data_IF_867546453676
#
_entry.id   IF_867546453676
#
_cell.length_a   1.000
_cell.length_b   1.000
_cell.length_c   1.000
_cell.angle_alpha   90.00
_cell.angle_beta   90.00
_cell.angle_gamma   90.00
#
_symmetry.space_group_name_H-M   'P 1'
#
loop_
_entity.id
_entity.type
_entity.pdbx_description
1 polymer ?
#
# COMPACT_ATOMS: atom_id res chain seq x y z
N UNK A 1 -58.92 5.31 -23.76
CA UNK A 1 -58.53 3.67 -24.25
C UNK A 1 -57.01 3.49 -24.84
N UNK A 2 -56.37 2.72 -24.15
CA UNK A 2 -54.98 2.15 -24.74
C UNK A 2 -53.94 2.90 -23.78
N UNK A 3 -53.20 2.14 -23.56
CA UNK A 3 -52.68 0.80 -23.11
C UNK A 3 -51.08 0.93 -22.37
N UNK A 4 -51.42 0.25 -20.93
CA UNK A 4 -49.73 0.20 -20.57
C UNK A 4 -48.99 -0.57 -21.66
N UNK A 5 -47.65 -0.12 -21.68
CA UNK A 5 -46.76 -1.32 -22.18
C UNK A 5 -45.56 -1.23 -21.29
N UNK A 6 -45.47 -2.23 -20.63
CA UNK A 6 -44.35 -2.65 -19.27
C UNK A 6 -43.27 -3.09 -20.58
N UNK A 7 -42.20 -1.79 -20.05
CA UNK A 7 -40.72 -2.47 -20.87
C UNK A 7 -39.62 -2.96 -20.24
N UNK A 8 -39.81 -4.46 -20.69
CA UNK A 8 -38.72 -5.53 -19.79
C UNK A 8 -37.29 -5.16 -19.61
N UNK A 9 -36.27 -5.33 -18.59
CA UNK A 9 -34.81 -5.13 -18.47
C UNK A 9 -33.88 -5.49 -19.26
N UNK A 10 -33.11 -4.64 -19.58
CA UNK A 10 -31.89 -5.03 -20.95
C UNK A 10 -30.65 -5.38 -19.71
N UNK A 11 -30.19 -6.71 -20.03
CA UNK A 11 -29.24 -7.59 -19.55
C UNK A 11 -28.07 -7.26 -21.37
N UNK A 12 -27.27 -6.42 -20.87
CA UNK A 12 -26.34 -6.23 -22.07
C UNK A 12 -25.62 -7.88 -22.42
N UNK A 13 -25.84 -8.28 -24.17
CA UNK A 13 -24.95 -8.95 -24.28
C UNK A 13 -24.11 -8.34 -25.20
N UNK A 14 -22.85 -8.11 -24.94
CA UNK A 14 -21.83 -7.63 -25.88
C UNK A 14 -21.40 -9.33 -26.70
N UNK A 15 -21.91 -9.39 -27.50
CA UNK A 15 -21.62 -10.67 -28.31
C UNK A 15 -21.06 -9.96 -29.54
N UNK A 16 -19.52 -9.81 -30.14
CA UNK A 16 -19.36 -9.28 -31.08
C UNK A 16 -19.04 -10.50 -32.14
N UNK A 17 -20.32 -10.46 -33.32
CA UNK A 17 -20.81 -11.09 -34.30
C UNK A 17 -20.02 -10.52 -35.40
N UNK A 18 -19.09 -10.78 -36.13
CA UNK A 18 -18.36 -9.93 -37.34
C UNK A 18 -18.97 -11.25 -38.33
N UNK A 19 -19.79 -10.37 -39.22
CA UNK A 19 -20.33 -11.30 -40.90
C UNK A 19 -19.72 -10.37 -41.37
N UNK A 20 -18.75 -11.11 -42.16
CA UNK A 20 -18.64 -10.49 -43.59
C UNK A 20 -18.00 -12.08 -44.45
N UNK A 21 -18.75 -12.37 -45.56
CA UNK A 21 -18.99 -13.65 -46.56
C UNK A 21 -19.25 -12.76 -47.80
N UNK A 22 -18.50 -12.50 -48.60
CA UNK A 22 -18.86 -12.87 -50.12
C UNK A 22 -17.44 -12.75 -51.19
N UNK A 23 -17.37 -13.86 -51.38
CA UNK A 23 -16.24 -14.27 -52.83
C UNK A 23 -15.65 -13.12 -53.74
N UNK A 24 -14.36 -13.78 -53.96
CA UNK A 24 -13.57 -13.45 -55.49
C UNK A 24 -12.60 -14.16 -55.87
N UNK A 25 -12.63 -15.04 -56.78
CA UNK A 25 -11.81 -16.08 -57.01
C UNK A 25 -10.42 -16.23 -57.11
N UNK A 26 -9.85 -17.49 -57.66
CA UNK A 26 -8.20 -17.98 -57.30
C UNK A 26 -7.80 -17.74 -56.30
N UNK A 27 -7.44 -19.08 -55.37
CA UNK A 27 -6.54 -19.82 -54.64
C UNK A 27 -5.56 -18.83 -53.88
N UNK A 28 -6.44 -18.57 -52.55
CA UNK A 28 -5.83 -18.91 -51.00
C UNK A 28 -6.84 -18.97 -50.02
N UNK A 29 -7.18 -20.62 -49.75
CA UNK A 29 -7.74 -20.43 -48.65
C UNK A 29 -7.43 -19.85 -47.55
N UNK A 30 -7.33 -18.36 -46.71
CA UNK A 30 -7.06 -17.74 -45.73
C UNK A 30 -8.26 -18.88 -44.80
N UNK A 31 -7.56 -19.52 -43.79
CA UNK A 31 -7.92 -20.51 -42.91
C UNK A 31 -7.49 -19.83 -41.87
N UNK A 32 -9.00 -18.48 -41.28
CA UNK A 32 -9.05 -18.12 -40.31
C UNK A 32 -9.12 -18.92 -39.14
N UNK A 33 -7.90 -19.03 -38.65
CA UNK A 33 -8.05 -19.73 -37.21
C UNK A 33 -8.80 -19.39 -36.44
N UNK A 34 -9.41 -20.00 -35.88
CA UNK A 34 -10.20 -19.14 -34.43
C UNK A 34 -8.87 -19.08 -33.99
N UNK A 35 -9.32 -17.58 -33.28
CA UNK A 35 -7.94 -17.42 -32.15
C UNK A 35 -8.45 -18.09 -31.16
N UNK A 36 -8.30 -19.20 -30.50
CA UNK A 36 -8.28 -19.73 -28.99
C UNK A 36 -7.83 -18.72 -28.36
N UNK A 37 -8.99 -18.37 -27.59
CA UNK A 37 -8.31 -17.58 -25.93
C UNK A 37 -7.26 -18.59 -25.54
N UNK A 38 -5.98 -18.50 -25.11
CA UNK A 38 -4.90 -19.09 -24.89
C UNK A 38 -5.61 -18.97 -23.03
N UNK A 39 -6.76 -19.84 -22.95
CA UNK A 39 -7.07 -19.72 -21.57
C UNK A 39 -6.05 -19.65 -20.59
N UNK A 40 -5.24 -18.62 -19.81
CA UNK A 40 -4.22 -19.38 -19.49
C UNK A 40 -4.69 -19.57 -18.14
N UNK A 41 -4.26 -21.27 -17.98
CA UNK A 41 -4.33 -22.38 -17.22
C UNK A 41 -3.79 -22.13 -15.78
N UNK A 42 -3.50 -20.68 -16.06
CA UNK A 42 -2.69 -20.02 -14.39
C UNK A 42 -3.78 -18.54 -14.57
N UNK A 43 -4.38 -18.51 -13.57
CA UNK A 43 -4.19 -17.52 -13.16
C UNK A 43 -4.14 -16.50 -12.06
N UNK A 44 -4.10 -15.45 -11.83
CA UNK A 44 -3.53 -14.67 -10.53
C UNK A 44 -4.52 -13.20 -10.62
N UNK A 45 -4.90 -13.13 -9.43
CA UNK A 45 -5.97 -12.33 -8.79
C UNK A 45 -5.40 -10.54 -8.69
N UNK A 46 -4.14 -10.72 -8.92
CA UNK A 46 -3.55 -9.43 -8.89
C UNK A 46 -3.29 -8.69 -9.56
N UNK A 47 -3.24 -9.47 -10.94
CA UNK A 47 -2.54 -9.08 -12.68
C UNK A 47 -0.91 -9.38 -12.75
N UNK A 48 -0.60 -11.01 -12.28
CA UNK A 48 0.81 -10.67 -12.51
C UNK A 48 1.83 -10.32 -11.18
N UNK A 49 3.01 -10.06 -11.31
CA UNK A 49 3.78 -9.66 -10.67
C UNK A 49 3.44 -8.03 -10.09
N UNK A 50 2.83 -8.14 -8.88
CA UNK A 50 2.11 -6.63 -7.70
C UNK A 50 2.51 -7.00 -6.60
N UNK A 51 3.52 -6.24 -6.45
CA UNK A 51 3.89 -6.58 -4.60
C UNK A 51 3.39 -5.86 -4.13
N UNK A 52 1.84 -4.91 -4.37
CA UNK A 52 1.22 -4.01 -4.24
C UNK A 52 -0.44 -4.32 -3.40
N UNK A 53 -0.88 -5.48 -4.12
CA UNK A 53 -1.71 -5.96 -3.11
C UNK A 53 -1.70 -7.79 -3.39
N UNK A 54 -2.21 -7.81 -2.43
CA UNK A 54 -2.47 -9.41 -1.69
C UNK A 54 -3.39 -10.75 -2.98
N UNK A 55 -2.14 -11.07 -3.76
CA UNK A 55 -2.41 -12.02 -5.04
C UNK A 55 -2.35 -13.29 -4.16
N UNK A 56 -3.54 -14.39 -5.61
CA UNK A 56 -3.56 -15.41 -5.01
C UNK A 56 -3.85 -15.99 -7.04
N UNK A 57 -2.76 -17.07 -6.71
CA UNK A 57 -2.01 -17.45 -8.06
C UNK A 57 -2.61 -19.00 -8.07
N UNK A 58 -3.45 -19.50 -9.04
CA UNK A 58 -3.93 -20.71 -9.27
C UNK A 58 -3.17 -21.27 -10.91
N UNK A 59 -2.63 -22.17 -10.75
CA UNK A 59 -2.00 -23.08 -12.30
C UNK A 59 -0.92 -24.40 -11.96
N UNK A 60 -0.19 -24.45 -13.12
CA UNK A 60 0.39 -25.81 -12.49
C UNK A 60 1.63 -25.41 -12.02
N UNK A 61 1.95 -26.39 -10.80
CA UNK A 61 3.53 -26.20 -10.27
C UNK A 61 4.57 -27.23 -11.70
N UNK A 62 5.45 -26.79 -11.90
CA UNK A 62 6.70 -27.12 -12.93
C UNK A 62 7.03 -27.98 -12.52
N UNK A 63 7.31 -28.10 -11.05
CA UNK A 63 8.37 -30.26 -10.96
C UNK A 63 7.24 -30.75 -10.85
N UNK A 64 6.32 -30.88 -10.40
CA UNK A 64 5.09 -32.02 -10.17
C UNK A 64 3.91 -31.99 -11.49
N UNK A 65 3.63 -31.21 -12.25
CA UNK A 65 2.70 -31.17 -12.76
C UNK A 65 1.32 -31.03 -12.70
N UNK A 66 1.36 -30.52 -11.44
CA UNK A 66 0.17 -31.04 -10.28
C UNK A 66 -0.62 -29.49 -10.27
N UNK A 67 -2.21 -29.33 -10.30
CA UNK A 67 -2.54 -27.74 -10.27
C UNK A 67 -1.97 -27.76 -8.98
N UNK A 68 -1.97 -26.27 -8.49
CA UNK A 68 -1.61 -25.61 -7.19
C UNK A 68 -2.17 -24.25 -6.77
N UNK A 69 -2.40 -23.68 -5.63
CA UNK A 69 -2.77 -22.39 -5.48
C UNK A 69 -1.78 -22.10 -4.58
N UNK A 70 -1.42 -20.65 -4.57
CA UNK A 70 -0.48 -20.21 -3.94
C UNK A 70 -0.80 -18.52 -3.46
N UNK A 71 0.03 -18.28 -2.31
CA UNK A 71 -1.20 -16.80 -1.93
C UNK A 71 0.42 -16.37 -1.90
N UNK A 72 0.17 -14.53 -1.97
CA UNK A 72 1.45 -13.93 -1.69
C UNK A 72 1.79 -13.81 0.10
N UNK A 73 2.76 -13.47 -0.12
CA UNK A 73 3.51 -14.24 1.53
C UNK A 73 4.16 -12.91 1.79
N UNK A 74 4.40 -12.49 3.45
CA UNK A 74 5.59 -11.68 4.06
C UNK A 74 6.34 -12.85 4.52
N UNK A 75 8.00 -12.58 4.42
CA UNK A 75 8.86 -13.56 4.80
C UNK A 75 8.90 -12.79 6.33
N UNK A 76 8.46 -13.73 7.25
CA UNK A 76 8.54 -13.38 8.50
C UNK A 76 9.89 -12.84 9.50
N UNK A 77 11.15 -13.65 9.01
CA UNK A 77 12.20 -12.67 9.32
C UNK A 77 12.86 -11.30 8.62
N UNK A 78 12.26 -10.67 7.89
CA UNK A 78 12.73 -9.81 7.38
C UNK A 78 11.20 -9.01 6.80
N UNK A 79 10.89 -7.67 7.39
CA UNK A 79 9.24 -6.88 7.48
C UNK A 79 9.15 -6.58 6.08
N UNK A 80 10.37 -5.98 5.58
CA UNK A 80 10.46 -5.84 3.36
C UNK A 80 10.48 -6.73 2.73
N UNK A 81 10.65 -7.92 3.22
CA UNK A 81 10.49 -8.85 2.14
C UNK A 81 9.14 -9.13 2.01
N UNK A 82 9.26 -9.92 0.31
CA UNK A 82 7.76 -10.23 0.27
C UNK A 82 8.29 -11.33 -1.11
N UNK A 83 7.18 -12.93 -0.50
CA UNK A 83 7.79 -14.08 -1.86
C UNK A 83 5.99 -13.30 -2.70
N UNK A 84 6.26 -13.07 -3.50
CA UNK A 84 5.45 -12.90 -4.57
C UNK A 84 5.32 -14.50 -5.67
N UNK A 85 3.76 -15.00 -5.66
CA UNK A 85 3.87 -15.83 -6.41
C UNK A 85 3.10 -15.05 -7.34
N UNK A 86 3.10 -15.12 -9.17
CA UNK A 86 2.45 -15.27 -10.31
C UNK A 86 2.35 -16.03 -11.19
N UNK A 87 1.71 -15.91 -12.16
CA UNK A 87 1.50 -16.52 -13.70
C UNK A 87 2.49 -16.06 -14.53
N UNK A 88 3.68 -17.56 -15.13
CA UNK A 88 4.22 -17.49 -16.26
C UNK A 88 3.75 -19.13 -16.95
N UNK A 89 3.26 -18.14 -17.89
CA UNK A 89 2.18 -18.65 -19.07
C UNK A 89 1.18 -20.07 -17.77
N UNK A 90 1.27 -21.51 -18.14
CA UNK A 90 0.53 -21.94 -17.03
C UNK A 90 0.18 -22.48 -16.39
N UNK A 91 1.86 -21.92 -15.68
CA UNK A 91 2.79 -22.39 -14.29
C UNK A 91 2.76 -21.24 -13.33
N UNK A 92 2.46 -21.46 -12.16
CA UNK A 92 2.62 -21.03 -11.26
C UNK A 92 4.46 -20.59 -10.64
N UNK A 93 4.64 -19.29 -10.34
CA UNK A 93 6.31 -19.07 -10.27
C UNK A 93 6.19 -17.92 -9.27
N UNK A 94 7.24 -18.10 -8.12
CA UNK A 94 7.66 -16.86 -7.69
C UNK A 94 8.87 -16.06 -7.07
N UNK A 95 8.88 -15.66 -6.77
CA UNK A 95 9.69 -14.71 -6.54
C UNK A 95 9.84 -13.80 -5.50
N UNK A 96 11.39 -14.12 -4.63
CA UNK A 96 11.57 -13.29 -3.45
C UNK A 96 11.80 -11.64 -4.00
N UNK A 97 11.07 -10.88 -3.02
CA UNK A 97 11.26 -9.52 -3.72
C UNK A 97 11.15 -8.58 -2.23
N UNK A 98 11.71 -7.40 -2.16
CA UNK A 98 12.14 -6.06 -0.93
C UNK A 98 10.58 -5.21 -1.55
N UNK A 99 10.36 -4.80 -0.39
CA UNK A 99 9.08 -3.33 -0.91
C UNK A 99 9.57 -2.28 -1.38
N UNK A 100 8.78 -2.18 -1.83
CA UNK A 100 9.62 -0.83 -2.63
C UNK A 100 9.86 0.56 -1.37
N UNK A 101 10.76 1.18 -0.92
CA UNK A 101 11.55 1.75 0.06
C UNK A 101 10.17 2.91 0.84
N UNK A 102 10.27 2.69 1.84
CA UNK A 102 9.38 2.94 2.72
C UNK A 102 7.99 2.40 3.13
N UNK A 103 7.94 1.32 2.44
CA UNK A 103 6.85 0.20 2.43
C UNK A 103 7.21 -0.64 3.09
N UNK A 104 6.62 -1.87 3.82
CA UNK A 104 6.57 -2.71 4.76
C UNK A 104 5.90 -3.74 4.19
N UNK A 105 6.06 -5.26 4.23
CA UNK A 105 5.29 -6.20 4.10
C UNK A 105 4.15 -6.48 4.77
N UNK A 106 2.95 -6.63 4.35
CA UNK A 106 1.67 -6.34 5.67
C UNK A 106 1.11 -7.50 4.97
N UNK A 107 0.65 -8.44 5.28
CA UNK A 107 -0.68 -9.29 5.42
C UNK A 107 -0.45 -10.05 3.09
N UNK A 108 0.73 -10.01 2.68
CA UNK A 108 1.13 -10.80 1.83
C UNK A 108 1.03 -9.31 0.26
N UNK A 109 1.27 -7.99 1.01
CA UNK A 109 1.32 -6.79 0.04
C UNK A 109 2.23 -6.21 0.44
N UNK A 110 2.75 -5.51 0.15
CA UNK A 110 4.18 -3.94 0.35
C UNK A 110 3.27 -2.65 0.36
N UNK A 111 2.53 -2.27 1.43
CA UNK A 111 2.02 -0.84 1.88
C UNK A 111 2.72 -0.38 2.63
N UNK A 112 2.40 1.28 2.41
CA UNK A 112 2.31 2.16 3.37
C UNK A 112 1.77 2.13 4.52
N UNK A 113 2.18 2.31 6.00
CA UNK A 113 1.08 2.48 7.21
C UNK A 113 0.41 3.65 7.50
N UNK A 114 -0.88 3.86 7.81
CA UNK A 114 -1.28 4.53 8.27
C UNK A 114 -1.74 4.64 9.55
N UNK A 115 -1.51 6.32 10.29
CA UNK A 115 -2.10 7.11 11.25
C UNK A 115 -3.06 7.55 11.30
N UNK A 116 -4.33 7.53 12.19
CA UNK A 116 -5.32 8.59 12.56
C UNK A 116 -5.55 8.69 13.59
N UNK A 117 -6.47 9.60 13.94
CA UNK A 117 -7.13 10.15 15.54
C UNK A 117 -8.03 9.03 15.66
N UNK A 118 -9.03 8.28 14.37
CA UNK A 118 -9.92 7.61 14.81
C UNK A 118 -8.95 6.23 14.51
N UNK A 119 -7.71 5.76 14.77
CA UNK A 119 -7.18 4.68 14.49
C UNK A 119 -7.41 3.56 16.15
N UNK A 120 -6.67 2.89 15.89
CA UNK A 120 -6.36 1.76 17.15
C UNK A 120 -5.26 1.13 17.12
N UNK A 121 -4.75 1.58 18.42
CA UNK A 121 -3.18 0.70 18.63
C UNK A 121 -2.89 -0.86 18.39
N UNK A 122 -4.35 -1.59 18.80
CA UNK A 122 -4.45 -2.85 19.63
C UNK A 122 -4.91 -3.76 18.29
N UNK A 123 -5.85 -3.44 17.84
CA UNK A 123 -6.51 -4.18 16.54
C UNK A 123 -6.42 -4.06 15.24
N UNK A 124 -5.86 -2.97 15.04
CA UNK A 124 -6.02 -2.38 13.61
C UNK A 124 -4.65 -2.83 12.94
N UNK A 125 -4.26 -3.26 11.68
CA UNK A 125 -2.94 -3.40 10.82
C UNK A 125 -2.16 -2.14 10.37
N UNK A 126 -2.59 -1.06 10.37
CA UNK A 126 -1.80 -0.23 9.98
C UNK A 126 -2.17 0.23 8.69
N UNK A 127 -3.30 -0.26 7.96
CA UNK A 127 -3.53 0.35 6.32
C UNK A 127 -4.19 1.29 6.69
N UNK A 128 -4.70 1.52 5.58
CA UNK A 128 -5.79 2.86 5.02
C UNK A 128 -6.64 2.61 5.85
N UNK A 129 -7.47 1.73 5.22
CA UNK A 129 -8.98 1.39 5.86
C UNK A 129 -8.77 1.24 7.67
N UNK A 130 -7.73 0.43 8.01
CA UNK A 130 -7.43 0.12 9.16
C UNK A 130 -6.41 1.04 10.23
N UNK A 131 -5.88 2.09 9.97
CA UNK A 131 -5.04 2.90 10.44
C UNK A 131 -4.83 2.80 12.04
N UNK A 132 -3.44 2.42 12.48
CA UNK A 132 -2.92 2.90 14.12
C UNK A 132 -3.42 4.40 14.43
N UNK A 133 -3.66 4.14 16.19
CA UNK A 133 -4.34 5.50 16.37
C UNK A 133 -3.04 6.51 16.67
N UNK A 134 -1.82 5.78 17.17
CA UNK A 134 -0.66 7.18 17.33
C UNK A 134 0.53 7.10 17.01
N UNK A 135 1.19 8.43 16.75
CA UNK A 135 2.10 8.23 15.81
C UNK A 135 3.64 6.89 16.19
N UNK A 136 3.53 7.31 17.93
CA UNK A 136 4.64 7.01 18.60
C UNK A 136 4.59 5.08 18.51
N UNK A 137 3.37 4.43 18.56
CA UNK A 137 2.97 2.88 18.00
C UNK A 137 3.77 3.11 16.76
N UNK A 138 3.21 3.41 15.88
CA UNK A 138 3.57 2.99 14.47
C UNK A 138 5.13 3.66 14.07
N UNK A 139 6.11 4.35 15.15
CA UNK A 139 7.30 4.49 14.91
C UNK A 139 7.74 3.26 15.53
N UNK A 140 6.92 2.42 16.54
CA UNK A 140 7.84 1.36 17.25
C UNK A 140 7.42 0.15 16.53
N UNK A 141 6.07 -0.22 15.88
CA UNK A 141 6.19 -1.35 14.63
C UNK A 141 6.99 -1.36 13.88
N UNK A 142 7.52 0.22 13.07
CA UNK A 142 8.31 -0.10 11.90
C UNK A 142 9.78 0.30 11.80
N UNK A 143 9.91 -0.99 10.39
CA UNK A 143 11.76 -1.04 10.86
C UNK A 143 12.47 0.23 10.47
N UNK A 144 13.89 -0.08 10.65
CA UNK A 144 14.13 1.18 9.91
C UNK A 144 14.53 1.59 8.46
N UNK A 145 14.18 2.74 8.32
CA UNK A 145 13.91 3.15 6.98
C UNK A 145 12.01 2.68 5.97
N UNK A 146 11.38 2.86 7.55
CA UNK A 146 10.14 3.06 7.32
C UNK A 146 9.59 4.52 6.76
N UNK A 147 8.03 4.61 6.40
CA UNK A 147 7.45 5.62 6.05
C UNK A 147 5.78 5.61 6.54
N UNK A 148 5.73 6.41 7.54
CA UNK A 148 4.18 6.82 7.96
C UNK A 148 3.49 7.86 7.35
N UNK A 149 2.23 7.10 6.84
CA UNK A 149 1.32 8.42 6.22
C UNK A 149 0.56 9.08 7.57
N UNK A 150 0.16 10.18 8.21
CA UNK A 150 -0.22 10.26 8.99
C UNK A 150 -1.34 11.53 8.54
N UNK A 151 -2.77 10.69 8.32
CA UNK A 151 -3.99 11.45 8.43
C UNK A 151 -3.81 12.73 8.82
N UNK A 152 -5.06 13.70 8.58
CA UNK A 152 -5.48 14.47 8.46
C UNK A 152 -6.00 14.74 10.53
N UNK A 153 -6.18 15.63 11.50
CA UNK A 153 -6.23 15.63 12.63
C UNK A 153 -5.04 16.03 13.41
N UNK A 154 -5.35 16.14 14.89
CA UNK A 154 -4.24 17.01 15.85
C UNK A 154 -3.79 15.78 16.26
N UNK A 155 -2.44 15.56 16.65
CA UNK A 155 -1.63 14.56 17.78
C UNK A 155 -1.08 15.27 18.51
N UNK A 156 -1.61 15.19 19.91
CA UNK A 156 -1.00 15.78 21.09
C UNK A 156 0.19 14.68 21.51
N UNK A 157 0.97 14.22 21.45
CA UNK A 157 1.69 13.38 21.83
C UNK A 157 3.49 13.55 21.81
N UNK A 158 4.21 13.25 22.98
CA UNK A 158 5.41 12.67 22.83
C UNK A 158 6.17 11.76 21.76
N UNK A 159 6.97 12.25 20.80
CA UNK A 159 7.35 11.44 19.54
C UNK A 159 9.08 11.38 19.95
N UNK A 160 9.42 9.85 20.11
CA UNK A 160 10.47 9.45 20.61
C UNK A 160 10.81 8.72 18.95
N UNK A 161 11.96 9.39 18.46
CA UNK A 161 12.22 8.40 17.18
C UNK A 161 13.90 8.02 17.28
N UNK A 162 14.57 6.75 17.63
CA UNK A 162 15.71 5.56 17.48
C UNK A 162 16.33 5.41 15.93
N UNK A 163 15.33 5.53 15.50
CA UNK A 163 15.56 5.20 14.07
C UNK A 163 15.42 5.93 12.87
N UNK A 164 15.83 5.80 11.61
CA UNK A 164 15.78 6.37 10.37
C UNK A 164 14.02 6.55 10.09
N UNK A 165 13.54 7.11 9.84
CA UNK A 165 12.02 6.88 9.56
C UNK A 165 11.45 8.16 8.61
N UNK A 166 10.26 8.04 7.78
CA UNK A 166 10.27 9.11 7.26
C UNK A 166 8.68 9.39 7.84
N UNK A 167 7.89 10.65 8.48
CA UNK A 167 6.71 11.11 8.59
C UNK A 167 6.45 11.86 7.59
N UNK A 168 4.93 11.42 7.12
CA UNK A 168 4.00 12.52 6.26
C UNK A 168 2.99 12.68 6.48
N UNK A 169 2.99 14.17 6.71
CA UNK A 169 1.39 14.44 7.13
C UNK A 169 0.48 14.61 5.43
N UNK A 170 -0.46 15.00 5.96
CA UNK A 170 -1.88 14.72 4.90
C UNK A 170 -1.60 16.66 4.14
N UNK A 171 -1.20 17.32 4.90
CA UNK A 171 -1.16 18.83 4.91
C UNK A 171 -0.44 19.48 5.78
N UNK A 172 0.52 20.54 6.20
CA UNK A 172 0.69 21.59 7.11
C UNK A 172 -0.19 22.16 7.28
N UNK A 173 -1.76 22.60 6.71
CA UNK A 173 -2.64 22.95 7.73
C UNK A 173 -3.84 22.15 7.97
N UNK A 174 -3.35 20.54 7.99
CA UNK A 174 -4.87 19.37 8.32
C UNK A 174 -3.74 18.13 9.26
N UNK A 175 -2.98 18.51 9.39
CA UNK A 175 -1.97 17.37 10.05
C UNK A 175 -1.07 18.29 10.90
N UNK A 176 -1.18 18.19 12.41
CA UNK A 176 -0.75 18.77 13.94
C UNK A 176 -0.53 17.62 14.63
N UNK A 177 1.12 17.88 14.69
CA UNK A 177 1.91 17.18 16.17
C UNK A 177 1.86 18.47 17.30
N UNK A 178 1.35 18.08 18.53
CA UNK A 178 1.59 18.90 19.26
C UNK A 178 1.86 18.29 20.51
N UNK A 179 2.37 19.20 21.60
CA UNK A 179 2.58 19.12 22.95
C UNK A 179 1.62 17.86 23.58
N UNK A 180 2.37 17.09 24.03
CA UNK A 180 1.29 15.91 25.03
C UNK A 180 0.82 16.51 26.53
N UNK A 181 1.65 17.00 26.74
CA UNK A 181 1.88 17.77 28.26
C UNK A 181 2.73 19.14 28.22
N UNK A 182 2.31 20.19 29.38
CA UNK A 182 3.19 20.92 29.74
C UNK A 182 4.63 21.31 29.83
N UNK A 183 5.38 21.98 28.93
CA UNK A 183 6.95 21.65 29.32
C UNK A 183 7.81 20.23 28.94
N UNK A 184 6.66 19.40 27.83
CA UNK A 184 7.15 18.55 27.07
C UNK A 184 7.69 18.99 25.94
N UNK A 185 9.09 18.46 25.73
CA UNK A 185 9.05 18.37 24.42
C UNK A 185 8.76 17.76 23.37
N UNK A 186 7.71 17.59 22.00
CA UNK A 186 6.72 17.53 21.19
C UNK A 186 7.70 16.20 20.46
N UNK A 187 8.98 16.62 19.71
CA UNK A 187 9.61 15.24 18.99
C UNK A 187 11.05 15.34 19.46
N UNK A 188 11.35 14.10 20.06
CA UNK A 188 12.66 13.84 20.32
C UNK A 188 13.81 12.82 19.44
N UNK A 189 14.74 12.86 18.75
CA UNK A 189 15.48 12.36 17.80
C UNK A 189 16.93 11.70 18.78
N UNK A 190 16.46 10.72 18.93
CA UNK A 190 18.12 10.45 19.46
C UNK A 190 18.56 9.46 18.42
N UNK A 191 20.09 9.03 18.28
CA UNK A 191 20.55 8.54 17.71
C UNK A 191 20.00 7.69 16.14
N UNK A 192 19.55 8.82 15.48
CA UNK A 192 18.38 8.17 14.23
C UNK A 192 19.20 8.93 13.00
N UNK A 193 19.62 8.60 12.34
CA UNK A 193 20.88 9.24 11.48
C UNK A 193 20.04 9.60 10.01
N UNK A 194 18.60 9.41 9.83
CA UNK A 194 17.60 9.97 8.53
C UNK A 194 16.31 9.77 8.62
N UNK A 195 16.29 11.32 9.53
CA UNK A 195 14.69 11.28 9.82
C UNK A 195 14.07 12.10 9.33
N UNK A 196 12.74 12.09 8.69
CA UNK A 196 12.39 13.36 7.65
C UNK A 196 10.89 13.28 7.68
N UNK A 197 10.78 14.44 8.59
CA UNK A 197 9.22 15.10 8.76
C UNK A 197 9.20 15.67 7.04
N UNK A 198 7.48 15.67 6.65
CA UNK A 198 7.15 16.00 5.39
C UNK A 198 5.82 16.58 5.63
N UNK A 199 5.17 17.65 5.09
CA UNK A 199 4.02 17.77 5.01
C UNK A 199 3.15 18.20 6.47
N UNK A 200 3.53 18.56 7.41
CA UNK A 200 2.98 18.31 8.91
C UNK A 200 2.99 19.65 9.70
N UNK A 201 2.38 20.03 10.48
CA UNK A 201 2.48 21.10 11.50
C UNK A 201 2.86 20.42 12.81
N UNK A 202 4.11 21.40 13.54
CA UNK A 202 4.52 21.26 14.67
C UNK A 202 3.61 22.35 15.59
N UNK A 203 2.78 22.32 16.87
CA UNK A 203 2.66 23.41 17.15
C UNK A 203 2.58 23.10 18.65
N UNK A 204 2.83 24.04 19.74
CA UNK A 204 2.45 24.04 20.99
C UNK A 204 4.08 24.48 21.60
N UNK A 205 4.92 25.06 20.75
CA UNK A 205 6.34 25.81 21.17
C UNK A 205 5.77 27.15 22.20
N UNK A 206 5.73 26.96 23.19
CA UNK A 206 5.90 28.63 24.08
C UNK A 206 6.65 29.81 23.92
N UNK A 207 6.10 30.75 23.89
CA UNK A 207 7.02 32.32 24.04
C UNK A 207 8.69 32.09 24.39
N UNK A 208 9.60 32.63 24.05
CA UNK A 208 10.60 32.86 24.63
C UNK A 208 10.48 33.95 26.28
N UNK A 209 10.69 32.73 27.22
CA UNK A 209 10.47 33.04 28.40
C UNK A 209 9.85 32.48 29.30
N UNK A 210 9.10 30.97 29.18
CA UNK A 210 9.09 30.36 30.03
C UNK A 210 9.81 29.06 29.84
N UNK A 211 9.95 28.27 30.49
CA UNK A 211 11.03 26.79 30.40
C UNK A 211 10.87 25.93 29.24
N UNK A 212 12.15 25.62 28.73
CA UNK A 212 11.82 25.82 26.70
C UNK A 212 11.00 24.55 26.61
N UNK A 213 9.62 24.64 26.07
CA UNK A 213 9.05 23.62 25.50
C UNK A 213 10.18 23.72 24.10
N UNK A 214 10.69 22.42 23.09
CA UNK A 214 11.49 22.56 22.69
C UNK A 214 10.42 21.87 21.31
N UNK A 215 10.24 22.36 20.02
CA UNK A 215 9.70 21.52 18.83
C UNK A 215 10.07 20.23 18.81
N UNK A 216 11.28 20.59 18.74
CA UNK A 216 12.00 19.22 18.10
C UNK A 216 13.60 19.49 18.88
N UNK A 217 13.61 18.08 19.52
CA UNK A 217 15.45 18.19 20.23
C UNK A 217 15.47 16.81 19.40
N UNK A 218 16.93 17.29 18.82
CA UNK A 218 17.82 16.25 18.29
C UNK A 218 19.16 15.47 18.59
N UNK A 219 19.60 14.94 19.58
CA UNK A 219 20.80 14.25 20.27
C UNK A 219 21.62 13.02 18.82
N UNK A 220 22.63 13.28 18.53
CA UNK A 220 23.30 12.38 17.76
C UNK A 220 22.69 11.65 16.44
N UNK A 221 21.61 12.39 15.82
CA UNK A 221 21.07 12.55 14.57
C UNK A 221 20.93 13.61 13.52
N UNK A 222 19.95 13.28 12.72
CA UNK A 222 19.73 14.24 11.71
C UNK A 222 18.14 14.16 11.42
N UNK A 223 17.50 15.73 11.14
CA UNK A 223 16.06 15.50 10.81
C UNK A 223 16.24 16.64 9.10
N UNK A 224 15.33 16.00 8.32
CA UNK A 224 14.75 16.85 7.44
C UNK A 224 13.68 17.23 7.46
N UNK A 225 13.43 18.96 7.63
CA UNK A 225 11.82 19.08 7.45
C UNK A 225 11.65 19.83 5.61
N UNK A 226 10.23 19.63 5.64
CA UNK A 226 10.11 19.44 4.10
C UNK A 226 8.20 20.04 3.72
N UNK A 227 8.46 20.66 2.91
CA UNK A 227 6.90 20.71 3.00
C UNK A 227 6.90 20.72 0.98
N UNK A 228 6.27 19.92 0.34
CA UNK A 228 6.18 19.18 -0.92
C UNK A 228 4.74 19.86 -1.52
#
# INVERSE_FOLDING_TARGET
MATATKTKTITETHLLVATAILLSAAGLAFLIAPISPTSSLCADSDGGYNLAVKGTTKGYDAATGKTVQRTDACVSAKPTAITEYSCKGSNVVSANASCPTGQVCSDGACIVKYVATWGNDTDNDGSSARPWRTIQYAIDQLPAGGKIFVLEGRFNEQIRISKSITIEGAGTDKTTIAKAEEGSTIIEIANAPHVILQNLRISGMESPGSRASEGIYVENGSITLSVI
#
